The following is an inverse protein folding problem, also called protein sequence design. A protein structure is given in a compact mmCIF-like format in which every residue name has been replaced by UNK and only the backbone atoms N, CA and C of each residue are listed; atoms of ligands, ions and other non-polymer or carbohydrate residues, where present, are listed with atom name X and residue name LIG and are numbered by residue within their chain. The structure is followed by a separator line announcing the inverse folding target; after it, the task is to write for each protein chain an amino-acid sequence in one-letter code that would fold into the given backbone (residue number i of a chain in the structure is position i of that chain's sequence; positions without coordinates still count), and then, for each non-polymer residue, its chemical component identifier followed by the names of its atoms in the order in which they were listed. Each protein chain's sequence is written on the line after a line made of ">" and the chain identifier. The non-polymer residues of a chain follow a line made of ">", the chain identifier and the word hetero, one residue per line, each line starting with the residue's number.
data_IF_042178859984
#
_entry.id   IF_042178859984
#
_cell.length_a   1.000
_cell.length_b   1.000
_cell.length_c   1.000
_cell.angle_alpha   90.00
_cell.angle_beta   90.00
_cell.angle_gamma   90.00
#
_symmetry.space_group_name_H-M   'P 1'
#
loop_
_entity.id
_entity.type
_entity.pdbx_description
1 polymer ?
#
# COMPACT_ATOMS: atom_id res chain seq x y z
N UNK A 1 25.05 -10.95 4.88
CA UNK A 1 26.33 -10.92 4.81
C UNK A 1 26.50 -9.89 3.45
N UNK A 2 25.72 -10.15 2.48
CA UNK A 2 26.29 -9.17 1.26
C UNK A 2 25.90 -8.06 1.32
N UNK A 3 24.48 -7.42 1.91
CA UNK A 3 23.92 -6.36 1.83
C UNK A 3 24.70 -5.06 3.17
N UNK A 4 25.45 -5.89 4.12
CA UNK A 4 26.28 -4.83 4.54
C UNK A 4 27.48 -4.35 4.00
N UNK A 5 28.42 -5.78 3.64
CA UNK A 5 29.64 -5.14 2.78
C UNK A 5 29.57 -4.65 1.64
N UNK A 6 28.25 -4.36 0.93
CA UNK A 6 27.82 -3.52 -0.06
C UNK A 6 27.51 -2.17 0.08
N UNK A 7 27.07 -2.28 1.65
CA UNK A 7 26.25 -0.80 1.69
C UNK A 7 27.82 0.18 2.24
N UNK A 8 28.59 -0.88 3.08
CA UNK A 8 29.82 0.19 4.07
C UNK A 8 30.65 0.14 2.70
N UNK A 9 30.79 -0.49 1.38
CA UNK A 9 31.62 -0.03 0.31
C UNK A 9 31.39 1.18 -0.24
N UNK A 10 30.24 1.22 -0.49
CA UNK A 10 29.29 2.22 -0.57
C UNK A 10 29.67 3.85 0.01
N UNK A 11 29.36 4.02 1.19
CA UNK A 11 29.48 5.04 2.02
C UNK A 11 31.19 4.82 2.10
N UNK A 12 32.17 4.37 1.88
CA UNK A 12 33.75 4.59 1.81
C UNK A 12 33.74 5.34 0.50
N UNK A 13 33.11 4.89 -0.37
CA UNK A 13 33.63 5.18 -2.20
C UNK A 13 33.54 6.32 -2.52
N UNK A 14 32.56 6.80 -1.50
CA UNK A 14 31.79 7.76 -1.97
C UNK A 14 32.09 9.15 -0.62
N UNK A 15 32.58 9.02 0.14
CA UNK A 15 32.79 9.87 1.41
C UNK A 15 31.13 10.13 2.21
N UNK A 16 30.54 8.82 2.08
CA UNK A 16 29.62 9.46 2.60
C UNK A 16 29.14 9.17 4.63
N UNK A 17 30.07 8.98 4.84
CA UNK A 17 30.16 8.67 6.63
C UNK A 17 29.35 9.50 7.73
N UNK A 18 29.38 10.95 6.67
CA UNK A 18 28.24 12.12 7.65
C UNK A 18 27.11 12.26 7.23
N UNK A 19 26.81 11.57 6.01
CA UNK A 19 25.41 11.86 5.58
C UNK A 19 24.23 11.18 6.60
N UNK A 20 23.79 12.26 7.31
CA UNK A 20 22.83 12.27 8.07
C UNK A 20 21.45 11.66 7.39
N UNK A 21 21.45 11.59 6.31
CA UNK A 21 19.97 11.10 5.97
C UNK A 21 20.48 9.72 5.74
N UNK A 22 21.52 9.30 4.76
CA UNK A 22 21.83 7.66 4.80
C UNK A 22 22.07 6.92 5.99
N UNK A 23 22.58 7.50 7.27
CA UNK A 23 22.51 7.27 8.37
C UNK A 23 20.67 6.99 8.70
N UNK A 24 20.53 7.74 8.90
CA UNK A 24 18.15 7.57 9.19
C UNK A 24 18.43 6.64 8.04
N UNK A 25 18.04 6.47 7.22
CA UNK A 25 17.92 5.43 6.17
C UNK A 25 18.30 3.94 6.29
N UNK A 26 19.43 3.51 6.66
CA UNK A 26 20.07 2.64 7.21
C UNK A 26 19.64 1.81 8.36
N UNK A 27 19.18 2.94 9.37
CA UNK A 27 18.71 2.94 10.64
C UNK A 27 17.15 2.05 10.58
N UNK A 28 16.80 2.32 9.42
CA UNK A 28 15.18 2.09 9.21
C UNK A 28 15.47 0.75 8.45
N UNK A 29 16.22 0.16 7.90
CA UNK A 29 16.67 -0.87 6.63
C UNK A 29 15.70 -1.82 6.63
N UNK A 30 15.23 -2.29 7.78
CA UNK A 30 14.32 -3.21 8.14
C UNK A 30 12.66 -3.01 7.36
N UNK A 31 12.49 -1.96 7.53
CA UNK A 31 10.88 -1.63 6.49
C UNK A 31 11.16 -1.61 5.28
N UNK A 32 12.18 -0.89 4.39
CA UNK A 32 12.67 -0.94 3.02
C UNK A 32 13.59 -1.81 2.39
N UNK A 33 14.57 -2.68 3.16
CA UNK A 33 15.27 -3.85 2.40
C UNK A 33 14.90 -4.96 2.71
N UNK A 34 14.17 -5.67 1.36
CA UNK A 34 13.55 -6.92 1.25
C UNK A 34 14.74 -7.98 2.55
N UNK A 35 16.13 -7.94 2.29
CA UNK A 35 16.82 -8.75 3.16
C UNK A 35 17.05 -9.15 4.51
N UNK A 36 16.18 -7.61 4.87
CA UNK A 36 15.88 -7.99 6.42
C UNK A 36 14.25 -7.58 6.52
N UNK A 37 13.45 -8.17 5.77
CA UNK A 37 11.98 -8.10 5.94
C UNK A 37 11.69 -8.90 5.33
N UNK A 38 12.05 -10.39 5.36
CA UNK A 38 11.41 -11.81 5.08
C UNK A 38 10.69 -12.13 6.13
N UNK A 39 10.56 -11.83 6.87
CA UNK A 39 9.17 -12.47 8.57
C UNK A 39 8.20 -11.86 7.94
N UNK A 40 8.08 -10.62 7.21
CA UNK A 40 6.67 -9.79 6.89
C UNK A 40 5.51 -10.01 5.97
N UNK A 41 4.60 -10.76 6.58
CA UNK A 41 3.74 -11.02 5.48
C UNK A 41 2.83 -9.11 5.12
N UNK A 42 3.28 -8.45 3.69
CA UNK A 42 2.76 -7.82 3.00
C UNK A 42 1.58 -7.72 2.56
N UNK A 43 0.87 -8.61 2.55
CA UNK A 43 -0.78 -8.96 1.49
C UNK A 43 -0.25 -8.54 -0.01
N UNK A 44 0.84 -8.60 -0.62
CA UNK A 44 1.07 -8.05 -1.94
C UNK A 44 0.62 -6.88 -2.21
N UNK A 45 0.68 -6.00 -0.76
CA UNK A 45 0.56 -4.30 -0.64
C UNK A 45 2.34 -3.84 -1.33
N UNK A 46 2.49 -3.22 -2.09
CA UNK A 46 3.53 -2.76 -2.95
C UNK A 46 3.29 -1.06 -1.84
N UNK A 47 4.63 -0.61 -1.93
CA UNK A 47 4.62 0.59 -1.06
C UNK A 47 4.17 1.92 -2.26
N UNK A 48 4.51 1.43 -3.14
CA UNK A 48 4.15 2.50 -4.29
C UNK A 48 2.67 2.41 -4.64
N UNK A 49 1.28 1.56 -4.27
CA UNK A 49 0.32 1.36 -4.30
C UNK A 49 -0.68 2.26 -4.21
N UNK A 50 -0.74 3.29 -3.10
CA UNK A 50 -1.11 4.77 -3.03
C UNK A 50 -1.00 5.89 -4.14
N UNK A 51 0.28 5.61 -4.08
CA UNK A 51 0.56 6.93 -5.43
C UNK A 51 0.81 6.28 -6.70
N UNK A 52 0.67 4.56 -6.86
CA UNK A 52 0.04 3.88 -8.53
C UNK A 52 -1.57 4.34 -8.32
N UNK A 53 -2.13 4.60 -7.62
CA UNK A 53 -3.40 4.12 -7.48
C UNK A 53 -4.13 6.03 -7.50
N UNK A 54 -3.29 6.73 -6.87
CA UNK A 54 -3.62 8.52 -7.46
C UNK A 54 -3.21 8.84 -8.48
N UNK A 55 -1.83 7.98 -8.93
CA UNK A 55 -1.78 8.57 -10.37
C UNK A 55 -2.81 8.40 -11.49
N UNK A 56 -3.33 7.28 -11.36
CA UNK A 56 -3.88 6.03 -12.18
C UNK A 56 -5.59 6.82 -12.53
N UNK A 57 -5.70 7.80 -10.84
CA UNK A 57 -6.98 8.60 -11.11
C UNK A 57 -6.69 10.09 -12.07
N UNK A 58 -5.65 10.37 -11.65
CA UNK A 58 -4.77 11.36 -12.53
C UNK A 58 -4.42 11.55 -13.97
N UNK A 59 -4.32 10.04 -14.13
CA UNK A 59 -4.07 9.51 -15.61
C UNK A 59 -5.53 9.77 -15.98
N UNK A 60 -6.59 9.16 -15.65
CA UNK A 60 -8.35 9.61 -16.07
C UNK A 60 -8.64 10.95 -16.79
N UNK A 61 -7.83 11.58 -15.34
CA UNK A 61 -8.28 13.09 -15.51
C UNK A 61 -7.64 14.27 -16.44
N UNK A 62 -6.05 13.42 -16.22
CA UNK A 62 -5.34 14.72 -17.41
C UNK A 62 -5.49 14.33 -19.04
N UNK A 63 -6.32 14.88 -19.74
CA UNK A 63 -6.13 14.97 -21.05
C UNK A 63 -6.00 16.40 -21.89
N UNK A 64 -4.82 16.22 -22.33
CA UNK A 64 -3.49 17.54 -23.08
C UNK A 64 -4.65 18.87 -23.33
N UNK A 65 -5.71 18.90 -23.36
CA UNK A 65 -6.23 19.96 -23.11
C UNK A 65 -7.11 20.68 -22.30
N UNK A 66 -7.28 20.21 -20.95
CA UNK A 66 -8.22 20.71 -20.05
C UNK A 66 -7.75 21.72 -19.58
N UNK A 67 -8.42 23.04 -18.99
CA UNK A 67 -7.71 23.72 -18.01
C UNK A 67 -8.04 23.50 -17.02
N UNK A 68 -6.86 23.93 -15.64
CA UNK A 68 -7.27 23.55 -14.46
C UNK A 68 -8.45 23.58 -13.63
N UNK A 69 -9.10 24.76 -14.21
CA UNK A 69 -10.94 24.47 -13.01
C UNK A 69 -11.19 23.40 -13.91
N UNK A 70 -11.53 22.96 -15.15
CA UNK A 70 -12.03 21.57 -15.47
C UNK A 70 -11.26 20.60 -14.98
N UNK A 71 -10.10 20.15 -14.76
CA UNK A 71 -9.28 18.73 -13.60
C UNK A 71 -9.78 19.71 -12.55
N UNK A 72 -10.09 20.55 -11.44
CA UNK A 72 -10.89 21.21 -10.01
C UNK A 72 -11.85 20.07 -10.15
N UNK A 73 -13.14 20.48 -10.91
CA UNK A 73 -14.06 20.08 -10.85
C UNK A 73 -14.49 18.24 -11.36
N UNK A 74 -13.87 17.66 -11.67
CA UNK A 74 -13.79 16.50 -11.92
C UNK A 74 -13.02 16.14 -10.52
N UNK A 75 -11.92 16.23 -10.29
CA UNK A 75 -11.04 15.32 -9.16
C UNK A 75 -12.34 15.58 -8.36
N UNK A 76 -13.10 16.98 -7.56
CA UNK A 76 -14.26 16.68 -6.69
C UNK A 76 -15.20 15.88 -7.13
N UNK A 77 -16.03 16.25 -8.27
CA UNK A 77 -16.72 14.44 -8.74
C UNK A 77 -15.99 13.10 -8.69
N UNK A 78 -14.77 12.95 -8.71
CA UNK A 78 -14.43 11.89 -8.40
C UNK A 78 -14.15 11.35 -7.15
N UNK A 79 -13.57 12.06 -6.44
CA UNK A 79 -13.50 12.09 -5.02
C UNK A 79 -15.07 11.46 -4.28
N UNK A 80 -15.88 13.00 -4.38
CA UNK A 80 -17.80 12.37 -4.00
C UNK A 80 -18.02 10.69 -4.82
N UNK A 81 -17.45 10.69 -5.97
CA UNK A 81 -18.06 9.12 -6.34
C UNK A 81 -17.14 7.52 -5.39
N UNK A 82 -15.95 8.13 -5.46
CA UNK A 82 -15.23 7.43 -4.32
C UNK A 82 -16.10 7.51 -2.94
N UNK A 83 -15.97 8.43 -1.95
CA UNK A 83 -16.34 8.32 -1.07
C UNK A 83 -17.74 7.58 -0.75
N UNK A 84 -18.45 7.66 -2.03
CA UNK A 84 -19.82 7.10 -2.25
C UNK A 84 -20.38 5.22 -2.17
N UNK A 85 -19.27 4.70 -3.09
CA UNK A 85 -18.52 3.75 -3.18
C UNK A 85 -17.98 3.12 -1.96
N UNK A 86 -17.09 3.95 -0.98
CA UNK A 86 -16.60 3.27 0.16
C UNK A 86 -17.78 2.96 0.94
N UNK A 87 -18.73 4.25 1.42
CA UNK A 87 -20.20 4.10 2.14
C UNK A 87 -20.68 2.70 1.33
N UNK A 88 -21.35 2.23 0.24
CA UNK A 88 -21.90 1.14 -0.09
C UNK A 88 -20.82 0.15 0.08
N UNK A 89 -19.59 -0.22 -0.32
CA UNK A 89 -18.86 -1.33 0.57
C UNK A 89 -19.10 -1.35 1.95
N UNK A 90 -18.84 -0.63 2.71
CA UNK A 90 -19.05 -0.33 3.94
C UNK A 90 -20.48 -1.30 4.87
N UNK A 91 -21.73 -0.45 3.94
CA UNK A 91 -23.05 -1.30 4.23
C UNK A 91 -22.76 -2.49 3.77
N UNK A 92 -22.66 -2.59 2.53
CA UNK A 92 -22.67 -4.23 2.43
C UNK A 92 -21.95 -5.44 2.95
N UNK A 93 -20.65 -4.75 3.81
CA UNK A 93 -20.28 -5.60 4.27
C UNK A 93 -20.78 -5.51 6.38
N UNK A 94 -21.05 -4.61 6.81
CA UNK A 94 -22.36 -5.23 7.52
C UNK A 94 -23.53 -5.61 7.40
N UNK A 95 -24.13 -5.67 6.59
CA UNK A 95 -25.57 -6.68 5.62
C UNK A 95 -25.07 -7.99 5.72
N UNK A 96 -23.70 -8.33 4.70
CA UNK A 96 -23.83 -10.15 5.08
C UNK A 96 -22.48 -9.95 5.25
N UNK A 97 -21.97 -10.95 6.47
CA UNK A 97 -20.86 -11.86 6.31
C UNK A 97 -20.58 -12.21 5.53
N UNK A 98 -19.45 -13.10 4.78
CA UNK A 98 -19.18 -13.85 4.21
C UNK A 98 -19.30 -15.33 4.52
N UNK A 99 -20.63 -16.05 3.95
CA UNK A 99 -21.02 -17.25 4.34
C UNK A 99 -20.07 -18.03 3.81
N UNK A 100 -18.76 -18.50 4.19
CA UNK A 100 -18.28 -19.12 3.96
C UNK A 100 -16.62 -18.85 5.20
N UNK A 101 -16.73 -19.05 6.46
CA UNK A 101 -16.39 -19.03 7.41
C UNK A 101 -15.49 -20.26 7.31
N UNK A 102 -15.13 -21.08 6.42
CA UNK A 102 -14.29 -22.00 6.59
C UNK A 102 -13.06 -21.86 8.04
N UNK A 103 -12.68 -22.93 8.38
CA UNK A 103 -12.03 -23.26 9.75
C UNK A 103 -10.50 -21.83 9.54
N UNK A 104 -10.68 -21.02 10.01
CA UNK A 104 -9.67 -20.30 9.63
C UNK A 104 -8.68 -19.70 10.82
N UNK A 105 -7.35 -20.28 10.31
CA UNK A 105 -6.11 -19.75 11.40
C UNK A 105 -6.51 -18.37 12.55
N UNK A 106 -5.77 -18.04 13.21
CA UNK A 106 -6.25 -17.04 14.47
C UNK A 106 -6.07 -15.91 13.92
N UNK A 107 -4.73 -15.86 12.53
CA UNK A 107 -5.01 -14.99 12.22
C UNK A 107 -5.80 -14.22 10.80
N UNK A 108 -6.43 -15.01 10.28
CA UNK A 108 -7.35 -14.76 9.04
C UNK A 108 -8.77 -14.46 10.37
N UNK A 109 -8.91 -15.56 11.35
CA UNK A 109 -10.44 -14.72 12.06
C UNK A 109 -10.25 -13.19 12.38
N UNK A 110 -8.88 -13.13 13.27
CA UNK A 110 -8.94 -11.56 13.23
C UNK A 110 -9.31 -11.00 11.40
N UNK A 111 -8.70 -11.11 11.07
CA UNK A 111 -8.64 -10.41 9.20
C UNK A 111 -10.00 -10.06 9.15
N UNK A 112 -11.19 -10.97 9.51
CA UNK A 112 -12.47 -10.68 8.74
C UNK A 112 -13.26 -9.83 9.77
N UNK A 113 -12.59 -9.59 10.78
CA UNK A 113 -13.30 -8.92 12.05
C UNK A 113 -12.82 -7.44 11.21
N UNK A 114 -11.90 -7.35 11.12
CA UNK A 114 -10.76 -5.56 11.02
C UNK A 114 -11.04 -5.66 9.37
N UNK A 115 -10.55 -6.15 7.97
CA UNK A 115 -10.73 -5.91 7.31
C UNK A 115 -12.40 -5.74 6.49
N UNK A 116 -12.84 -4.57 5.19
CA UNK A 116 -13.80 -4.78 4.50
C UNK A 116 -13.65 -5.82 3.69
N UNK A 117 -14.94 -6.66 3.13
CA UNK A 117 -14.66 -7.71 2.31
C UNK A 117 -13.49 -7.84 1.66
N UNK A 118 -13.54 -7.05 0.35
CA UNK A 118 -12.71 -6.45 -0.46
C UNK A 118 -10.75 -6.43 0.13
N UNK A 119 -10.67 -6.53 1.03
CA UNK A 119 -9.64 -6.07 1.82
C UNK A 119 -9.30 -8.06 2.12
N UNK A 120 -10.30 -8.50 2.74
CA UNK A 120 -10.39 -9.44 3.25
C UNK A 120 -9.49 -10.71 2.15
N UNK A 121 -10.57 -10.11 1.22
CA UNK A 121 -10.21 -11.11 0.01
C UNK A 121 -9.29 -11.07 -0.46
N UNK A 122 -8.66 -9.77 -0.76
CA UNK A 122 -7.06 -10.10 -0.67
C UNK A 122 -6.06 -10.73 -0.19
N UNK A 123 -6.42 -10.28 1.38
CA UNK A 123 -6.06 -10.93 2.60
C UNK A 123 -5.54 -12.41 2.48
N UNK A 124 -6.65 -13.50 2.14
CA UNK A 124 -6.79 -14.63 2.03
C UNK A 124 -6.41 -15.58 0.93
N UNK A 125 -6.13 -14.08 -0.36
CA UNK A 125 -5.72 -15.11 -1.82
C UNK A 125 -4.08 -14.89 -1.35
N UNK A 126 -3.81 -13.89 -0.72
CA UNK A 126 -2.12 -14.35 -0.01
C UNK A 126 -2.01 -14.83 0.64
N UNK A 127 -2.57 -15.16 2.03
CA UNK A 127 -2.14 -15.83 3.06
C UNK A 127 -2.60 -17.60 2.64
N UNK A 128 -3.10 -17.88 1.70
CA UNK A 128 -3.19 -19.49 1.31
C UNK A 128 -2.40 -19.92 0.72
#
# INVERSE_FOLDING_TARGET
>A
MEFESTWSKMIEMHNLKDNTWLDRLYQIREKWCLTFNLDFFSAKMKSTQRSESTNSVFHQIMKTSMSLIEVIKFYEEKATQMRQDEINEDFCCKKGAPGKVHKHGGILSHAVKVYILALFGMFEEEFN
#
